data_IF_760374801871
#
_entry.id   IF_760374801871
#
_cell.length_a   1.000
_cell.length_b   1.000
_cell.length_c   1.000
_cell.angle_alpha   90.00
_cell.angle_beta   90.00
_cell.angle_gamma   90.00
#
_symmetry.space_group_name_H-M   'P 1'
#
loop_
_entity.id
_entity.type
_entity.pdbx_description
1 polymer ?
#
# COMPACT_ATOMS: atom_id res chain seq x y z
N UNK A 1 -14.41 27.61 65.81
CA UNK A 1 -14.83 26.50 65.56
C UNK A 1 -15.40 26.04 64.59
N UNK A 2 -14.81 25.68 63.50
CA UNK A 2 -13.40 24.73 63.14
C UNK A 2 -13.23 24.74 61.66
N UNK A 3 -12.37 24.96 61.21
CA UNK A 3 -11.68 24.18 59.91
C UNK A 3 -12.19 22.57 59.49
N UNK A 4 -12.79 22.55 58.30
CA UNK A 4 -12.92 20.92 57.68
C UNK A 4 -12.52 21.18 56.01
N UNK A 5 -11.25 20.71 56.28
CA UNK A 5 -10.77 20.84 54.77
C UNK A 5 -10.86 19.08 54.49
N UNK A 6 -11.58 18.84 53.18
CA UNK A 6 -11.54 17.62 52.69
C UNK A 6 -11.38 17.96 50.53
N UNK A 7 -10.32 18.21 50.17
CA UNK A 7 -9.01 17.27 49.60
C UNK A 7 -10.01 16.49 47.71
N UNK A 8 -9.70 17.24 46.71
CA UNK A 8 -8.81 16.47 45.78
C UNK A 8 -10.01 15.63 44.91
N UNK A 9 -10.13 15.83 43.87
CA UNK A 9 -10.13 14.99 42.67
C UNK A 9 -9.59 15.95 41.20
N UNK A 10 -8.81 16.25 40.84
CA UNK A 10 -8.34 17.17 39.42
C UNK A 10 -8.72 15.66 38.58
N UNK A 11 -9.24 15.92 37.69
CA UNK A 11 -9.94 15.04 36.79
C UNK A 11 -8.92 15.27 35.34
N UNK A 12 -7.71 14.57 34.81
CA UNK A 12 -6.74 14.28 33.75
C UNK A 12 -7.70 14.70 32.27
N UNK A 13 -6.80 15.73 31.89
CA UNK A 13 -6.86 16.28 30.21
C UNK A 13 -5.86 15.55 29.55
N UNK A 14 -4.76 14.84 29.97
CA UNK A 14 -3.67 14.94 28.89
C UNK A 14 -4.39 14.09 27.47
N UNK A 15 -4.18 15.31 26.69
CA UNK A 15 -4.37 15.45 25.07
C UNK A 15 -2.67 14.71 24.85
N UNK A 16 -2.66 13.09 24.90
CA UNK A 16 -1.25 12.81 24.23
C UNK A 16 -1.76 13.01 22.53
N UNK A 17 -1.61 14.50 22.14
CA UNK A 17 -0.85 14.35 21.02
C UNK A 17 0.20 14.05 20.91
N UNK A 18 0.26 12.84 19.97
CA UNK A 18 1.83 12.22 20.28
C UNK A 18 1.94 12.64 18.54
N UNK A 19 2.36 13.84 18.84
CA UNK A 19 3.52 14.64 17.49
C UNK A 19 5.21 14.31 17.95
N UNK A 20 4.78 12.79 18.21
CA UNK A 20 6.37 12.27 17.76
C UNK A 20 6.58 12.12 16.24
N UNK A 21 6.96 13.17 15.52
CA UNK A 21 8.06 12.61 14.36
C UNK A 21 8.82 12.06 14.79
N UNK A 22 8.52 10.87 14.55
CA UNK A 22 9.44 9.57 14.78
C UNK A 22 9.82 9.86 13.26
N UNK A 23 11.82 9.32 12.77
CA UNK A 23 11.89 9.41 11.82
C UNK A 23 12.01 7.88 11.31
N UNK A 24 10.86 7.53 11.16
CA UNK A 24 10.56 6.33 11.01
C UNK A 24 9.78 6.38 9.64
N UNK A 25 10.35 4.81 8.97
CA UNK A 25 9.45 4.66 7.68
C UNK A 25 8.28 4.08 7.75
N UNK A 26 7.32 5.10 6.72
CA UNK A 26 5.87 4.51 6.72
C UNK A 26 5.21 3.40 6.15
N UNK A 27 6.68 2.75 5.86
CA UNK A 27 6.21 0.99 5.32
C UNK A 27 5.41 0.88 7.14
N UNK A 28 4.66 -0.15 6.56
CA UNK A 28 3.52 -0.78 7.33
C UNK A 28 2.94 0.19 8.20
N UNK A 29 2.70 1.37 8.16
CA UNK A 29 1.60 1.87 8.62
C UNK A 29 0.64 2.30 7.67
N UNK A 30 -0.91 2.46 8.60
CA UNK A 30 -1.59 2.38 7.79
C UNK A 30 -2.19 3.75 7.04
N UNK A 31 -2.61 3.69 5.46
CA UNK A 31 -2.54 4.62 4.80
C UNK A 31 -3.55 6.13 5.61
N UNK A 32 -2.73 7.08 5.08
CA UNK A 32 -3.68 8.22 6.10
C UNK A 32 -4.66 8.32 5.45
N UNK A 33 -5.89 8.84 6.15
CA UNK A 33 -6.98 9.58 6.13
C UNK A 33 -7.46 10.26 4.77
N UNK A 34 -7.60 10.02 3.47
CA UNK A 34 -7.78 11.06 2.49
C UNK A 34 -9.09 10.59 1.80
N UNK A 35 -9.75 11.93 1.23
CA UNK A 35 -11.15 11.86 0.50
C UNK A 35 -11.02 12.67 -0.79
N UNK A 36 -11.59 12.23 -1.98
CA UNK A 36 -11.76 13.43 -2.77
C UNK A 36 -13.53 13.20 -3.30
N UNK A 37 -13.97 14.53 -3.30
CA UNK A 37 -15.37 14.64 -3.70
C UNK A 37 -16.18 13.75 -2.59
N UNK A 38 -15.74 13.37 -1.79
CA UNK A 38 -16.09 13.13 -0.11
C UNK A 38 -16.26 11.11 -0.37
N UNK A 39 -15.58 10.91 -1.48
CA UNK A 39 -15.61 9.26 -1.42
C UNK A 39 -13.92 8.89 -0.83
N UNK A 40 -14.22 8.30 -0.16
CA UNK A 40 -12.72 7.15 0.36
C UNK A 40 -12.40 5.76 -0.40
N UNK A 41 -11.23 6.47 -1.29
CA UNK A 41 -10.69 5.10 -2.04
C UNK A 41 -10.02 4.22 -1.27
N UNK A 42 -9.61 4.46 -0.12
CA UNK A 42 -8.98 3.22 0.63
C UNK A 42 -9.84 2.74 1.17
N UNK A 43 -10.92 2.95 1.34
CA UNK A 43 -11.92 2.57 2.18
C UNK A 43 -12.97 1.14 1.31
N UNK A 44 -13.03 1.47 0.25
CA UNK A 44 -13.55 0.92 -0.45
C UNK A 44 -12.63 -0.13 -1.30
N UNK A 45 -11.44 -0.15 -1.17
CA UNK A 45 -10.55 -1.05 -1.86
C UNK A 45 -10.02 -2.24 -0.62
N UNK A 46 -10.57 -2.24 0.72
CA UNK A 46 -10.45 -3.06 2.09
C UNK A 46 -10.24 -4.30 1.78
N UNK A 47 -9.44 -5.25 1.78
CA UNK A 47 -9.50 -6.95 1.15
C UNK A 47 -8.41 -6.83 0.42
N UNK A 48 -8.58 -5.97 -0.41
CA UNK A 48 -7.80 -6.16 -1.90
C UNK A 48 -6.45 -5.03 -1.42
N UNK A 49 -5.32 -6.21 -2.34
CA UNK A 49 -3.74 -5.24 -2.70
C UNK A 49 -4.11 -4.23 -3.62
N UNK A 50 -3.92 -2.66 -2.86
CA UNK A 50 -3.86 -1.75 -3.54
C UNK A 50 -3.15 -0.75 -4.08
N UNK A 51 -3.09 -0.29 -5.45
CA UNK A 51 -1.92 0.23 -5.94
C UNK A 51 -2.57 1.94 -6.35
N UNK A 52 -1.68 3.23 -5.85
CA UNK A 52 -2.19 3.87 -5.65
C UNK A 52 -1.25 4.69 -6.30
N UNK A 53 -1.45 5.52 -8.29
CA UNK A 53 -0.37 5.93 -8.85
C UNK A 53 -0.41 7.23 -9.09
N UNK A 54 0.27 8.36 -8.28
CA UNK A 54 0.70 9.85 -8.87
C UNK A 54 0.86 10.29 -10.21
N UNK A 55 0.03 10.09 -10.50
CA UNK A 55 0.00 10.84 -11.94
C UNK A 55 0.56 9.81 -13.35
N UNK A 56 -0.12 8.29 -13.81
CA UNK A 56 0.87 7.53 -14.79
C UNK A 56 0.98 7.72 -16.20
N UNK A 57 1.94 7.11 -16.67
CA UNK A 57 2.40 7.40 -18.25
C UNK A 57 2.24 6.22 -19.02
N UNK A 58 2.01 5.00 -18.50
CA UNK A 58 0.96 3.52 -18.53
C UNK A 58 0.83 2.66 -17.88
N UNK A 59 -0.23 2.54 -17.29
CA UNK A 59 -0.42 1.39 -16.11
C UNK A 59 -0.75 -0.20 -16.70
N UNK A 60 -1.44 0.14 -18.62
CA UNK A 60 -2.35 -1.09 -19.14
C UNK A 60 -1.78 -1.85 -19.05
N UNK A 61 -0.19 -2.20 -19.51
CA UNK A 61 0.25 -3.49 -20.05
C UNK A 61 0.89 -4.21 -18.72
N UNK A 62 1.31 -3.32 -17.51
CA UNK A 62 1.48 -4.16 -16.41
C UNK A 62 0.24 -4.93 -15.94
N UNK A 63 -0.99 -3.83 -15.83
CA UNK A 63 -2.21 -4.43 -15.19
C UNK A 63 -2.44 -5.73 -15.51
N UNK A 64 -2.37 -5.50 -17.14
CA UNK A 64 -3.11 -6.62 -18.11
C UNK A 64 -2.13 -7.83 -17.91
N UNK A 65 -0.93 -7.93 -17.64
CA UNK A 65 0.10 -8.81 -17.75
C UNK A 65 -0.31 -9.54 -15.90
N UNK A 66 -0.28 -8.61 -15.05
CA UNK A 66 -0.82 -9.10 -13.63
C UNK A 66 -1.89 -9.92 -13.91
N UNK A 67 -2.81 -9.71 -14.60
CA UNK A 67 -4.24 -10.26 -14.26
C UNK A 67 -4.58 -11.37 -15.17
N UNK A 68 -3.20 -11.51 -15.90
CA UNK A 68 -3.43 -12.95 -16.69
C UNK A 68 -2.69 -14.20 -16.16
N UNK A 69 -1.44 -13.55 -14.90
CA UNK A 69 -0.92 -14.23 -14.31
C UNK A 69 -1.88 -14.56 -12.38
N UNK A 70 -3.14 -14.27 -12.71
CA UNK A 70 -4.43 -14.21 -11.61
C UNK A 70 -4.54 -13.70 -10.02
N UNK A 71 -3.86 -12.40 -10.75
CA UNK A 71 -4.07 -11.21 -9.78
C UNK A 71 -4.95 -10.34 -10.52
N UNK A 72 -5.71 -10.48 -10.58
CA UNK A 72 -7.17 -9.94 -11.33
C UNK A 72 -7.90 -8.93 -9.80
N UNK A 73 -7.67 -9.53 -8.57
CA UNK A 73 -8.05 -8.76 -7.31
C UNK A 73 -6.97 -7.49 -7.24
N UNK A 74 -6.14 -7.31 -7.80
CA UNK A 74 -5.46 -6.24 -7.52
C UNK A 74 -6.03 -5.00 -7.59
N UNK A 75 -6.53 -3.80 -6.88
CA UNK A 75 -7.14 -2.23 -7.13
C UNK A 75 -6.36 -1.42 -7.76
N UNK A 76 -6.44 -0.83 -8.79
CA UNK A 76 -5.05 0.10 -9.31
C UNK A 76 -6.36 1.55 -8.92
N UNK A 77 -5.81 2.61 -8.66
CA UNK A 77 -6.81 3.81 -8.39
C UNK A 77 -5.26 5.28 -9.18
N UNK A 78 -5.54 6.63 -9.80
CA UNK A 78 -4.57 7.00 -10.20
C UNK A 78 -5.36 8.20 -9.59
N UNK A 79 -4.36 8.96 -8.86
CA UNK A 79 -4.66 10.19 -8.05
C UNK A 79 -4.32 11.51 -9.17
N UNK A 80 -4.63 12.07 -9.34
CA UNK A 80 -4.12 13.57 -10.22
C UNK A 80 -3.76 14.26 -8.84
N UNK A 81 -3.26 15.45 -9.83
CA UNK A 81 -2.28 16.73 -8.74
C UNK A 81 -3.55 17.19 -8.59
N UNK A 82 -3.17 18.35 -7.75
CA UNK A 82 -3.93 19.01 -7.25
C UNK A 82 -3.81 20.56 -8.15
N UNK A 83 -2.40 21.21 -8.81
CA UNK A 83 -1.96 21.94 -9.63
C UNK A 83 -3.35 22.59 -10.31
N UNK A 84 -3.57 23.80 -10.97
CA UNK A 84 -4.36 24.39 -12.25
C UNK A 84 -3.74 23.35 -13.28
N UNK A 85 -2.89 22.90 -13.54
CA UNK A 85 -2.27 22.97 -14.84
C UNK A 85 -3.20 21.14 -15.25
N UNK A 86 -2.70 20.17 -14.08
CA UNK A 86 -2.67 19.07 -13.87
C UNK A 86 -4.24 18.64 -13.90
N UNK A 87 -4.88 19.74 -13.50
CA UNK A 87 -6.65 19.83 -13.43
C UNK A 87 -7.05 19.75 -14.83
N UNK A 88 -6.32 20.47 -15.81
CA UNK A 88 -7.04 21.24 -16.97
C UNK A 88 -6.75 20.36 -17.96
N UNK A 89 -5.87 19.25 -17.84
CA UNK A 89 -5.70 18.05 -18.51
C UNK A 89 -6.03 16.44 -17.91
N UNK A 90 -6.91 16.84 -17.17
CA UNK A 90 -7.47 15.82 -16.69
C UNK A 90 -8.35 14.57 -17.34
N UNK A 91 -8.87 15.46 -18.68
CA UNK A 91 -9.55 14.40 -19.44
C UNK A 91 -9.18 14.31 -19.98
N UNK A 92 -7.86 14.23 -20.42
CA UNK A 92 -7.05 13.55 -21.68
C UNK A 92 -6.41 12.53 -20.40
N UNK A 93 -5.94 12.55 -19.23
CA UNK A 93 -5.66 11.67 -18.48
C UNK A 93 -6.72 10.11 -18.10
N UNK A 94 -8.17 10.85 -17.65
CA UNK A 94 -9.03 9.95 -17.89
C UNK A 94 -9.40 9.03 -19.49
N UNK A 95 -8.95 9.25 -20.51
CA UNK A 95 -9.07 8.62 -21.77
C UNK A 95 -8.12 7.61 -21.48
N UNK A 96 -6.74 8.06 -21.27
CA UNK A 96 -5.33 7.53 -21.28
C UNK A 96 -5.51 6.47 -20.24
N UNK A 97 -6.45 6.60 -18.99
CA UNK A 97 -6.49 5.54 -18.04
C UNK A 97 -6.93 4.01 -18.66
N UNK A 98 -6.21 3.05 -17.52
CA UNK A 98 -6.78 1.69 -18.37
C UNK A 98 -8.23 1.32 -18.01
N UNK A 99 -9.20 0.78 -18.72
CA UNK A 99 -10.50 0.65 -18.68
C UNK A 99 -10.97 -0.20 -17.02
N UNK A 100 -11.62 0.93 -16.37
CA UNK A 100 -12.38 -0.07 -14.65
C UNK A 100 -11.40 0.63 -13.57
N UNK A 101 -9.83 1.43 -14.18
CA UNK A 101 -9.09 2.33 -13.52
C UNK A 101 -9.76 3.32 -13.16
N UNK A 102 -10.05 3.92 -11.57
CA UNK A 102 -10.56 5.45 -11.47
C UNK A 102 -9.39 6.22 -11.47
N UNK A 103 -10.01 7.51 -11.97
CA UNK A 103 -9.09 8.80 -11.67
C UNK A 103 -9.66 9.41 -11.28
N UNK A 104 -8.94 9.94 -9.67
CA UNK A 104 -9.18 10.78 -9.05
C UNK A 104 -8.60 12.26 -9.23
N UNK A 105 -9.42 13.53 -9.35
CA UNK A 105 -9.06 14.39 -9.40
C UNK A 105 -9.10 15.33 -8.30
N UNK A 106 -8.03 15.79 -7.33
CA UNK A 106 -8.07 16.89 -6.30
C UNK A 106 -8.90 18.12 -6.41
N UNK A 107 -9.41 18.51 -5.59
CA UNK A 107 -10.28 19.84 -5.64
C UNK A 107 -9.17 21.16 -4.95
N UNK A 108 -9.22 21.93 -5.27
CA UNK A 108 -8.58 22.95 -4.71
C UNK A 108 -8.28 23.36 -3.41
N UNK A 109 -10.25 23.02 -2.88
CA UNK A 109 -10.81 23.43 -1.24
C UNK A 109 -10.21 21.70 -0.34
N UNK A 110 -9.75 20.90 -1.18
CA UNK A 110 -9.46 19.65 -0.21
C UNK A 110 -8.19 19.52 0.10
N UNK A 111 -7.72 18.97 1.21
CA UNK A 111 -6.32 18.73 1.36
C UNK A 111 -5.75 18.05 0.25
N UNK A 112 -4.27 18.09 -0.16
CA UNK A 112 -3.11 17.74 -0.94
C UNK A 112 -2.97 16.16 -0.10
N UNK A 113 -3.51 15.50 -1.68
CA UNK A 113 -3.60 13.72 -1.57
C UNK A 113 -2.09 13.62 -1.57
N UNK A 114 -1.37 14.24 -2.70
CA UNK A 114 0.11 13.95 -2.65
C UNK A 114 0.80 13.83 -1.33
N UNK A 115 0.65 15.22 -0.84
CA UNK A 115 1.12 15.45 0.10
C UNK A 115 1.35 14.75 1.34
N UNK A 116 -0.10 14.25 1.62
CA UNK A 116 -0.33 13.23 2.43
C UNK A 116 0.00 12.17 2.46
N UNK A 117 0.16 11.52 0.75
CA UNK A 117 0.80 10.01 0.68
C UNK A 117 2.43 10.59 1.01
N UNK A 118 3.02 11.36 0.79
CA UNK A 118 3.89 12.34 0.93
C UNK A 118 4.72 11.58 -0.63
N UNK A 119 3.86 11.45 -1.72
CA UNK A 119 4.55 10.89 -2.77
C UNK A 119 4.86 12.01 -4.01
N UNK A 120 5.38 11.49 -4.60
CA UNK A 120 5.61 12.78 -5.78
C UNK A 120 5.14 12.24 -7.66
N UNK A 121 4.97 12.92 -8.07
CA UNK A 121 4.99 12.61 -9.57
C UNK A 121 5.62 11.31 -10.10
N UNK A 122 4.47 10.18 -10.68
CA UNK A 122 5.71 9.17 -11.12
C UNK A 122 5.52 7.88 -10.31
N UNK A 123 5.08 8.79 -8.79
CA UNK A 123 5.07 7.14 -6.93
C UNK A 123 4.21 6.41 -7.65
N UNK A 124 4.34 5.08 -7.45
CA UNK A 124 3.58 4.05 -6.53
C UNK A 124 3.77 3.61 -5.38
N UNK A 125 2.36 3.72 -5.06
CA UNK A 125 2.27 3.77 -3.42
C UNK A 125 1.43 2.30 -3.61
N UNK A 126 1.75 1.01 -2.94
CA UNK A 126 1.33 -0.17 -2.85
C UNK A 126 1.12 -0.85 -1.06
N UNK A 127 -0.31 -0.99 -1.34
CA UNK A 127 -0.82 -1.40 0.28
C UNK A 127 -1.39 -2.63 -0.12
N UNK A 128 -0.82 -3.11 0.86
CA UNK A 128 -1.57 -4.53 1.31
C UNK A 128 -2.92 -5.01 1.41
N UNK A 129 -3.76 -5.79 1.93
CA UNK A 129 -4.98 -5.71 1.93
C UNK A 129 -5.71 -5.63 3.41
N UNK A 130 -4.47 -5.15 4.05
CA UNK A 130 -4.99 -4.34 5.11
C UNK A 130 -5.18 -2.65 5.50
N UNK A 131 -4.61 -1.99 3.83
CA UNK A 131 -4.59 -1.17 3.58
C UNK A 131 -3.31 -0.06 4.51
N UNK A 132 -1.98 -1.32 4.78
CA UNK A 132 -1.21 -0.67 5.04
C UNK A 132 0.14 -0.45 4.40
N UNK A 133 1.02 0.17 4.17
CA UNK A 133 1.82 0.48 2.92
C UNK A 133 3.00 -0.41 2.97
N UNK A 134 2.48 -1.13 2.32
CA UNK A 134 4.14 -2.20 1.27
C UNK A 134 4.56 -1.62 1.11
N UNK A 135 5.04 -0.59 -0.06
CA UNK A 135 6.30 -0.25 -0.68
C UNK A 135 5.78 0.82 -1.39
N UNK A 136 6.62 2.15 -1.16
CA UNK A 136 6.30 3.31 -2.09
C UNK A 136 7.53 3.38 -2.73
N UNK A 137 7.12 3.49 -4.07
CA UNK A 137 8.50 3.09 -5.29
C UNK A 137 8.77 4.39 -6.18
N UNK A 138 9.76 5.09 -5.91
CA UNK A 138 9.81 6.58 -6.13
C UNK A 138 10.39 6.45 -7.56
N UNK A 139 10.33 7.31 -8.54
CA UNK A 139 11.93 7.57 -9.33
C UNK A 139 12.91 7.46 -8.88
N UNK A 140 13.80 6.53 -9.79
CA UNK A 140 13.68 6.39 -11.16
C UNK A 140 13.47 4.88 -11.00
N UNK A 141 13.29 3.98 -9.60
CA UNK A 141 12.67 2.75 -9.77
C UNK A 141 11.32 2.62 -10.18
N UNK A 142 10.38 3.86 -10.42
CA UNK A 142 8.65 3.61 -10.57
C UNK A 142 8.52 3.37 -12.38
N UNK A 143 9.74 3.66 -12.74
CA UNK A 143 9.78 3.94 -14.39
C UNK A 143 9.24 1.81 -14.73
N UNK A 144 8.27 1.48 -15.47
CA UNK A 144 7.61 0.48 -15.61
C UNK A 144 8.06 -0.86 -16.61
N UNK A 145 9.38 0.08 -17.27
CA UNK A 145 10.64 -1.35 -18.24
C UNK A 145 11.04 -2.02 -17.35
N UNK A 146 11.21 -1.47 -16.15
CA UNK A 146 12.47 -2.01 -15.05
C UNK A 146 10.97 -2.65 -14.02
N UNK A 147 11.50 -3.68 -12.87
CA UNK A 147 11.05 -4.62 -12.29
C UNK A 147 9.95 -4.68 -10.94
N UNK A 148 10.30 -3.41 -10.42
CA UNK A 148 10.48 -3.05 -9.22
C UNK A 148 8.84 -2.75 -8.70
N UNK A 149 8.23 -2.16 -9.88
CA UNK A 149 6.91 -2.19 -9.11
C UNK A 149 5.84 -3.19 -9.75
N UNK A 150 6.48 -4.24 -10.99
CA UNK A 150 5.87 -5.30 -10.92
C UNK A 150 6.03 -6.18 -9.19
N UNK A 151 7.47 -6.35 -9.08
CA UNK A 151 7.94 -7.52 -8.04
C UNK A 151 7.33 -6.56 -6.63
N UNK A 152 6.58 -5.62 -6.04
CA UNK A 152 5.91 -5.19 -5.46
C UNK A 152 4.99 -5.99 -5.23
N UNK A 153 4.22 -5.64 -6.48
CA UNK A 153 2.54 -5.81 -6.33
C UNK A 153 2.29 -7.68 -5.98
N UNK A 154 3.36 -8.62 -7.03
CA UNK A 154 3.39 -9.94 -6.77
C UNK A 154 3.89 -10.09 -5.59
N UNK A 155 4.79 -9.49 -4.77
CA UNK A 155 5.41 -9.56 -3.22
C UNK A 155 4.38 -9.51 -2.47
N UNK A 156 3.28 -8.39 -2.46
CA UNK A 156 2.16 -7.92 -1.44
C UNK A 156 1.04 -8.83 -1.83
N UNK A 157 1.04 -9.09 -2.83
CA UNK A 157 -0.09 -10.46 -3.35
C UNK A 157 -0.26 -11.53 -3.13
N UNK A 158 1.36 -12.18 -2.52
CA UNK A 158 1.64 -13.63 -2.34
C UNK A 158 1.58 -13.85 -0.56
N UNK A 159 1.55 -12.09 -0.34
CA UNK A 159 1.33 -12.49 1.00
C UNK A 159 1.18 -11.50 1.91
N UNK A 160 0.78 -11.16 3.49
CA UNK A 160 0.54 -10.30 3.94
C UNK A 160 1.96 -9.00 4.53
N UNK A 161 2.52 -8.55 3.64
CA UNK A 161 3.59 -7.86 3.78
C UNK A 161 3.84 -7.24 5.38
N UNK A 162 2.93 -7.09 5.68
CA UNK A 162 2.47 -6.18 7.24
C UNK A 162 2.97 -7.01 8.25
N UNK A 163 2.44 -8.38 8.26
CA UNK A 163 2.20 -9.34 9.07
C UNK A 163 0.84 -9.34 8.92
N UNK A 164 0.38 -9.93 10.31
CA UNK A 164 -0.73 -10.15 10.51
C UNK A 164 -1.91 -8.94 10.57
N UNK A 165 -3.14 -9.56 9.59
CA UNK A 165 -4.28 -8.29 9.46
C UNK A 165 -5.49 -9.24 10.19
N UNK A 166 -6.20 -8.05 10.64
CA UNK A 166 -7.67 -8.36 11.06
C UNK A 166 -8.78 -8.71 10.38
N UNK A 167 -8.91 -8.10 9.46
CA UNK A 167 -9.29 -8.14 8.22
C UNK A 167 -10.08 -9.74 7.89
N UNK A 168 -8.88 -10.57 8.05
CA UNK A 168 -8.97 -11.96 8.02
C UNK A 168 -10.11 -12.51 9.47
N UNK A 169 -10.94 -13.17 9.86
CA UNK A 169 -11.28 -13.84 10.71
C UNK A 169 -10.00 -14.48 10.68
N UNK A 170 -10.60 -14.91 12.33
CA UNK A 170 -8.69 -15.55 13.16
C UNK A 170 -8.94 -16.85 12.72
N UNK A 171 -8.67 -17.10 10.95
CA UNK A 171 -7.94 -18.46 10.55
C UNK A 171 -7.13 -19.01 10.79
N UNK A 172 -6.78 -19.77 11.72
CA UNK A 172 -5.56 -20.07 12.48
C UNK A 172 -4.47 -20.23 11.45
N UNK A 173 -3.68 -19.33 11.64
CA UNK A 173 -2.81 -19.20 10.48
C UNK A 173 -1.91 -20.67 10.32
N UNK A 174 -2.21 -21.49 9.31
CA UNK A 174 -1.37 -22.72 9.28
C UNK A 174 -0.46 -21.73 8.05
N UNK A 175 0.64 -21.63 8.58
CA UNK A 175 1.99 -21.20 8.28
C UNK A 175 2.27 -22.58 7.46
N UNK A 176 1.60 -22.51 5.79
CA UNK A 176 1.65 -23.69 5.00
C UNK A 176 3.03 -22.78 4.68
N UNK A 177 4.27 -22.81 5.30
CA UNK A 177 5.30 -22.56 4.92
C UNK A 177 6.13 -23.83 3.46
N UNK A 178 5.73 -23.51 2.43
CA UNK A 178 6.39 -24.25 1.68
C UNK A 178 7.84 -23.59 1.73
N UNK A 179 8.43 -23.95 2.38
CA UNK A 179 9.87 -23.71 2.67
C UNK A 179 10.71 -25.09 2.81
N UNK A 180 11.61 -25.40 2.35
CA UNK A 180 12.27 -27.11 2.65
C UNK A 180 12.54 -26.93 4.39
N UNK A 181 11.26 -27.54 4.61
CA UNK A 181 11.43 -27.95 6.47
C UNK A 181 13.02 -28.99 6.29
N UNK A 182 14.25 -29.04 7.22
CA UNK A 182 15.16 -29.61 7.53
C UNK A 182 14.10 -31.16 7.34
N UNK A 183 14.75 -31.95 6.43
CA UNK A 183 14.47 -33.03 6.26
C UNK A 183 15.44 -33.67 7.38
N UNK A 184 15.70 -34.73 8.29
CA UNK A 184 16.89 -35.42 8.91
C UNK A 184 17.69 -35.79 8.26
N UNK A 185 16.34 -36.58 7.27
CA UNK A 185 17.27 -37.65 6.32
C UNK A 185 18.62 -37.01 5.73
N UNK A 186 19.58 -38.04 5.22
CA UNK A 186 20.86 -37.39 4.41
C UNK A 186 20.20 -37.37 3.34
N UNK A 187 19.10 -37.97 2.53
CA UNK A 187 18.52 -38.03 1.60
C UNK A 187 18.13 -36.71 0.66
N UNK A 188 17.43 -36.30 1.87
CA UNK A 188 16.69 -35.10 1.51
C UNK A 188 17.38 -33.56 1.12
N UNK A 189 18.56 -33.87 1.66
CA UNK A 189 18.95 -32.27 1.70
C UNK A 189 19.77 -32.21 -0.23
N UNK A 190 20.10 -33.34 -0.59
CA UNK A 190 20.78 -33.45 -1.97
C UNK A 190 19.35 -32.66 -3.05
N UNK A 191 18.42 -33.06 -2.99
CA UNK A 191 17.00 -32.71 -3.80
C UNK A 191 17.23 -31.03 -3.82
N UNK A 192 17.34 -29.67 -2.51
CA UNK A 192 17.06 -28.99 -2.13
C UNK A 192 18.52 -27.96 -2.99
N UNK A 193 19.21 -28.44 -3.21
CA UNK A 193 20.51 -27.73 -3.77
C UNK A 193 20.39 -28.10 -5.26
N UNK A 194 20.35 -28.60 -5.68
CA UNK A 194 19.71 -29.21 -7.51
C UNK A 194 19.27 -28.32 -8.50
N UNK A 195 18.14 -27.72 -7.31
CA UNK A 195 17.46 -26.19 -8.18
C UNK A 195 18.11 -24.99 -8.47
N UNK A 196 18.98 -24.84 -7.33
CA UNK A 196 19.23 -23.25 -7.51
C UNK A 196 20.61 -23.18 -8.14
N UNK A 197 20.86 -24.38 -8.55
CA UNK A 197 22.37 -24.43 -9.75
C UNK A 197 21.65 -24.44 -11.47
N UNK A 198 20.10 -24.54 -11.61
CA UNK A 198 19.67 -24.58 -12.95
C UNK A 198 19.39 -23.09 -13.62
N UNK A 199 18.99 -22.24 -12.74
CA UNK A 199 18.48 -21.54 -13.37
C UNK A 199 19.53 -20.19 -13.43
N UNK A 200 20.43 -20.04 -13.47
CA UNK A 200 22.04 -18.97 -13.65
C UNK A 200 22.68 -19.58 -14.68
N UNK A 201 22.19 -19.02 -15.53
CA UNK A 201 22.42 -19.07 -17.37
C UNK A 201 22.30 -17.55 -17.99
#
# INVERSE_FOLDING_TARGET
>A
MGLLVLALASWLGLALASEGATNGSRLCREAPAWQINGSSPMAEAAGQVTVVLLLPRSLGGLRERLSRQGMADVRYMIVNEQAPLSRAVFGELQRQAPPGVPVFQQQPQEPDVWQLLGGDKDDFLVYDRCGRLAFHIQLPYSFLHFPYVESAIRFTHSKDFCGNCSLYPNSTHEVRSRGCHRSSSPAGRKACCREQRAGGG
#
